data_IF_391666102586
#
_entry.id   IF_391666102586
#
_cell.length_a   1.000
_cell.length_b   1.000
_cell.length_c   1.000
_cell.angle_alpha   90.00
_cell.angle_beta   90.00
_cell.angle_gamma   90.00
#
_symmetry.space_group_name_H-M   'P 1'
#
loop_
_entity.id
_entity.type
_entity.pdbx_description
1 polymer ?
#
# COMPACT_ATOMS: atom_id res chain seq x y z
N UNK A 1 -7.51 21.39 11.62
CA UNK A 1 -8.84 21.45 11.34
C UNK A 1 -9.35 19.81 11.05
N UNK A 2 -10.65 19.12 12.02
CA UNK A 2 -10.56 17.80 11.10
C UNK A 2 -11.13 18.02 9.88
N UNK A 3 -10.53 17.21 8.86
CA UNK A 3 -11.15 17.49 7.61
C UNK A 3 -11.79 16.86 6.66
N UNK A 4 -13.11 17.57 6.91
CA UNK A 4 -14.56 16.89 6.32
C UNK A 4 -13.87 15.76 5.44
N UNK A 5 -14.70 14.57 5.12
CA UNK A 5 -14.56 13.88 4.04
C UNK A 5 -15.47 14.20 2.74
N UNK A 6 -14.99 13.85 1.59
CA UNK A 6 -15.39 14.24 0.23
C UNK A 6 -16.70 13.79 -0.09
N UNK A 7 -16.84 12.68 0.46
CA UNK A 7 -18.35 12.07 0.55
C UNK A 7 -19.39 12.29 1.52
N UNK A 8 -18.88 12.74 2.22
CA UNK A 8 -20.37 13.76 2.83
C UNK A 8 -20.63 14.54 1.98
N UNK A 9 -20.37 15.06 1.25
CA UNK A 9 -20.53 16.44 0.28
C UNK A 9 -21.20 15.65 -1.25
N UNK A 10 -21.10 14.28 -1.32
CA UNK A 10 -22.29 13.44 -2.66
C UNK A 10 -20.50 13.42 -3.65
N UNK A 11 -19.66 13.35 -3.45
CA UNK A 11 -18.40 12.72 -4.26
C UNK A 11 -17.83 11.41 -4.20
N UNK A 12 -17.55 11.11 -5.37
CA UNK A 12 -17.18 9.26 -5.70
C UNK A 12 -16.01 9.20 -5.34
N UNK A 13 -15.40 9.87 -4.71
CA UNK A 13 -13.60 9.78 -4.40
C UNK A 13 -13.61 10.48 -2.63
N UNK A 14 -12.86 9.73 -2.06
CA UNK A 14 -12.50 10.36 -0.91
C UNK A 14 -11.27 11.44 -0.82
N UNK A 15 -10.77 12.08 -1.97
CA UNK A 15 -10.16 12.49 -1.82
C UNK A 15 -10.49 14.30 -2.30
N UNK A 16 -9.66 15.28 -1.67
CA UNK A 16 -10.17 16.73 -2.16
C UNK A 16 -9.24 16.93 -3.20
N UNK A 17 -9.87 16.58 -4.30
CA UNK A 17 -8.71 17.04 -5.75
C UNK A 17 -9.40 18.01 -6.81
N UNK A 18 -9.02 18.64 -7.13
CA UNK A 18 -9.11 20.13 -8.14
C UNK A 18 -10.73 20.06 -8.68
N UNK A 19 -11.10 18.90 -9.16
CA UNK A 19 -12.64 18.92 -9.38
C UNK A 19 -14.01 18.59 -8.73
N UNK A 20 -14.13 17.75 -7.59
CA UNK A 20 -14.98 18.46 -6.24
C UNK A 20 -14.77 19.21 -5.78
N UNK A 21 -13.51 20.07 -5.36
CA UNK A 21 -13.21 21.30 -5.19
C UNK A 21 -14.33 22.53 -6.24
N UNK A 22 -13.90 22.25 -7.54
CA UNK A 22 -14.89 23.52 -8.03
C UNK A 22 -16.22 22.73 -8.52
N UNK A 23 -16.84 22.04 -8.40
CA UNK A 23 -17.81 21.33 -7.42
C UNK A 23 -18.66 21.68 -6.65
N UNK A 24 -17.97 22.01 -5.31
CA UNK A 24 -18.03 22.31 -4.30
C UNK A 24 -18.21 24.19 -4.15
N UNK A 25 -17.46 24.39 -5.41
CA UNK A 25 -17.34 26.24 -5.06
C UNK A 25 -18.53 26.32 -5.87
N UNK A 26 -18.97 25.67 -6.97
CA UNK A 26 -19.83 26.34 -7.74
C UNK A 26 -21.61 25.97 -7.27
N UNK A 27 -21.35 24.62 -5.78
CA UNK A 27 -22.59 24.43 -5.29
C UNK A 27 -22.76 25.53 -4.11
N UNK A 28 -21.71 26.22 -3.42
CA UNK A 28 -21.92 27.10 -2.33
C UNK A 28 -22.10 28.33 -2.80
N UNK A 29 -21.25 28.79 -4.03
CA UNK A 29 -21.41 30.25 -4.48
C UNK A 29 -21.78 30.60 -5.79
N UNK A 30 -22.02 29.52 -6.28
CA UNK A 30 -22.82 29.50 -7.99
C UNK A 30 -21.62 30.26 -8.86
N UNK A 31 -20.35 30.16 -8.20
CA UNK A 31 -19.22 30.53 -9.26
C UNK A 31 -18.19 29.31 -9.98
N UNK A 32 -18.26 29.44 -11.26
CA UNK A 32 -17.43 28.58 -12.52
C UNK A 32 -16.05 28.81 -12.27
N UNK A 33 -15.14 28.13 -11.93
CA UNK A 33 -13.68 28.29 -11.92
C UNK A 33 -13.15 26.71 -13.06
N UNK A 34 -11.98 27.72 -13.87
CA UNK A 34 -10.95 26.54 -14.43
C UNK A 34 -10.75 25.37 -13.19
N UNK A 35 -10.23 24.33 -13.69
CA UNK A 35 -9.17 23.96 -13.19
C UNK A 35 -7.81 23.89 -12.56
N UNK A 36 -7.39 24.64 -13.51
CA UNK A 36 -6.56 26.06 -13.59
C UNK A 36 -6.31 26.90 -12.39
N UNK A 37 -7.43 27.95 -12.46
CA UNK A 37 -7.67 28.34 -11.10
C UNK A 37 -8.10 28.23 -9.99
N UNK A 38 -8.87 26.82 -9.73
CA UNK A 38 -8.55 26.19 -8.81
C UNK A 38 -7.53 25.86 -8.34
N UNK A 39 -6.43 25.54 -8.43
CA UNK A 39 -5.20 25.00 -8.58
C UNK A 39 -4.26 25.96 -7.73
N UNK A 40 -4.41 27.46 -8.74
CA UNK A 40 -3.82 28.43 -7.89
C UNK A 40 -4.48 29.20 -6.75
N UNK A 41 -6.00 29.37 -6.42
CA UNK A 41 -6.59 29.39 -5.66
C UNK A 41 -6.16 29.06 -4.15
N UNK A 42 -5.99 27.24 -4.39
CA UNK A 42 -5.86 26.73 -2.85
C UNK A 42 -4.27 26.64 -2.84
N UNK A 43 -3.38 27.14 -4.04
CA UNK A 43 -2.04 27.14 -3.97
C UNK A 43 -1.85 28.89 -2.90
N UNK A 44 -2.90 29.71 -3.26
CA UNK A 44 -2.89 30.84 -2.99
C UNK A 44 -3.40 31.11 -1.41
N UNK A 45 -3.97 30.07 -1.07
CA UNK A 45 -5.10 29.38 0.39
C UNK A 45 -3.72 28.79 1.59
N UNK A 46 -2.33 28.27 0.88
CA UNK A 46 -1.44 27.20 1.09
C UNK A 46 -1.78 26.31 1.27
N UNK A 47 -3.40 25.51 0.40
CA UNK A 47 -3.93 24.24 0.49
C UNK A 47 -2.89 23.27 -0.93
N UNK A 48 -1.85 22.52 -0.25
CA UNK A 48 -0.77 21.89 -1.49
C UNK A 48 -1.73 20.08 -1.58
N UNK A 49 -1.48 19.56 -2.24
CA UNK A 49 -1.71 18.02 -2.69
C UNK A 49 -0.67 17.29 -1.46
N UNK A 50 -1.06 16.73 -1.02
CA UNK A 50 -0.64 15.52 -0.04
C UNK A 50 -0.90 14.58 -0.69
N UNK A 51 -0.08 13.59 -0.35
CA UNK A 51 0.32 12.30 -0.45
C UNK A 51 -0.72 11.55 1.25
N UNK A 52 -2.19 11.05 1.02
CA UNK A 52 -2.90 10.33 2.21
C UNK A 52 -1.68 9.35 3.05
N UNK A 53 -1.22 9.31 3.86
CA UNK A 53 -1.03 8.62 4.60
C UNK A 53 -2.10 7.25 4.91
N UNK A 54 -1.63 6.10 4.10
CA UNK A 54 -2.57 4.75 4.27
C UNK A 54 -1.87 4.54 5.18
N UNK A 55 -3.00 4.46 6.78
CA UNK A 55 -2.93 3.92 7.66
C UNK A 55 -4.06 2.51 7.42
N UNK A 56 -3.16 1.40 7.73
CA UNK A 56 -4.16 0.01 7.29
C UNK A 56 -5.67 0.36 8.11
N UNK A 57 -6.66 -0.06 7.63
CA UNK A 57 -7.99 -0.24 7.89
C UNK A 57 -8.34 -0.74 9.13
N UNK A 58 -6.78 -1.89 9.16
CA UNK A 58 -7.13 -3.04 10.29
C UNK A 58 -6.61 -2.97 11.66
N UNK A 59 -5.76 -1.99 11.57
CA UNK A 59 -5.11 -1.46 12.72
C UNK A 59 -6.26 -1.04 13.89
N UNK A 60 -6.02 -2.94 14.38
CA UNK A 60 -7.01 -2.20 16.36
C UNK A 60 -5.98 -1.86 17.00
N UNK A 61 -5.70 -0.68 17.01
CA UNK A 61 -4.91 -0.04 18.47
C UNK A 61 -4.81 -0.94 19.45
N UNK A 62 -6.22 -1.60 20.22
CA UNK A 62 -5.59 -2.44 21.35
C UNK A 62 -4.90 -3.69 21.16
N UNK A 63 -5.64 -4.38 20.04
CA UNK A 63 -4.59 -5.75 20.02
C UNK A 63 -3.21 -5.28 19.46
N UNK A 64 -2.44 -3.80 18.96
CA UNK A 64 -1.29 -3.30 18.72
C UNK A 64 -0.74 -3.32 20.22
N UNK A 65 -1.69 -2.61 21.32
CA UNK A 65 -1.09 -2.52 22.08
C UNK A 65 -0.91 -3.87 23.25
N UNK A 66 -1.67 -4.78 23.17
CA UNK A 66 -1.94 -6.13 23.74
C UNK A 66 -0.50 -6.62 23.00
N UNK A 67 -0.56 -6.65 21.75
CA UNK A 67 0.94 -7.61 21.64
C UNK A 67 2.13 -6.64 21.73
N UNK A 68 2.43 -5.50 21.90
CA UNK A 68 3.16 -5.01 22.29
C UNK A 68 3.88 -5.06 24.00
N UNK A 69 2.82 -5.38 24.44
CA UNK A 69 2.93 -5.35 26.30
C UNK A 69 2.77 -6.67 26.71
N UNK A 70 2.13 -7.43 26.44
CA UNK A 70 1.50 -8.76 26.75
C UNK A 70 2.53 -10.26 25.76
N UNK A 71 1.85 -10.07 24.35
CA UNK A 71 2.17 -11.43 23.71
C UNK A 71 3.73 -11.49 23.36
N UNK A 72 4.43 -10.81 22.61
CA UNK A 72 5.28 -10.41 22.36
C UNK A 72 6.36 -10.35 23.37
N UNK A 73 6.63 -10.13 24.80
CA UNK A 73 7.27 -10.28 25.81
C UNK A 73 7.29 -11.61 26.50
N UNK A 74 5.69 -12.14 26.20
CA UNK A 74 5.54 -13.76 26.61
C UNK A 74 6.66 -14.69 25.43
N UNK A 75 6.58 -14.42 24.53
CA UNK A 75 7.19 -15.27 23.41
C UNK A 75 8.78 -14.99 23.60
N UNK A 76 8.88 -13.66 23.44
CA UNK A 76 10.72 -13.81 23.95
C UNK A 76 11.02 -13.85 25.40
N UNK A 77 10.21 -14.41 26.07
CA UNK A 77 11.03 -15.03 27.31
C UNK A 77 10.49 -16.14 27.61
N UNK A 78 9.49 -17.14 26.83
CA UNK A 78 9.46 -18.42 26.56
C UNK A 78 10.85 -19.03 25.43
N UNK A 79 10.99 -18.28 23.89
CA UNK A 79 12.02 -18.55 23.44
C UNK A 79 13.58 -18.45 24.29
N UNK A 80 13.56 -17.31 25.32
CA UNK A 80 14.71 -17.60 25.85
C UNK A 80 14.84 -18.25 27.22
N UNK A 81 14.04 -19.33 27.18
CA UNK A 81 13.84 -20.52 28.30
C UNK A 81 14.06 -21.79 27.39
N UNK A 82 13.72 -21.86 26.16
CA UNK A 82 14.18 -22.59 25.37
C UNK A 82 15.20 -22.73 24.41
N UNK A 83 16.34 -21.58 24.55
CA UNK A 83 17.56 -21.61 23.82
C UNK A 83 17.42 -21.70 22.44
N UNK A 84 15.89 -21.01 22.08
CA UNK A 84 14.98 -20.60 20.94
C UNK A 84 15.40 -19.42 20.46
N UNK A 85 15.19 -19.42 18.53
CA UNK A 85 15.18 -17.77 17.86
C UNK A 85 13.79 -17.46 17.34
N UNK A 86 13.75 -16.34 17.60
CA UNK A 86 12.60 -15.69 17.25
C UNK A 86 12.37 -15.04 16.12
N UNK A 87 11.73 -15.69 15.05
CA UNK A 87 11.89 -14.46 13.65
C UNK A 87 10.45 -14.39 13.20
N UNK A 88 10.73 -13.23 12.76
CA UNK A 88 9.46 -12.25 11.94
C UNK A 88 9.73 -12.80 11.07
N UNK A 89 8.59 -13.33 10.32
CA UNK A 89 8.34 -13.88 8.51
C UNK A 89 7.66 -12.57 8.05
N UNK A 90 7.83 -12.37 6.44
CA UNK A 90 7.28 -11.46 5.89
C UNK A 90 7.29 -12.38 4.31
N UNK A 91 5.69 -11.84 3.11
CA UNK A 91 6.16 -12.56 2.02
C UNK A 91 6.08 -11.13 1.47
N UNK A 92 6.82 -10.96 0.12
CA UNK A 92 6.55 -10.02 -0.62
C UNK A 92 6.34 -10.40 -2.13
N UNK A 93 5.38 -10.23 -3.14
CA UNK A 93 4.96 -10.47 -4.11
C UNK A 93 5.32 -9.33 -5.21
N UNK A 94 6.12 -9.79 -6.09
CA UNK A 94 6.78 -9.07 -6.87
C UNK A 94 6.04 -9.83 -8.68
N UNK A 95 5.70 -8.45 -9.06
CA UNK A 95 4.94 -8.59 -10.42
C UNK A 95 5.93 -8.07 -11.37
N UNK A 96 6.51 -8.60 -12.83
CA UNK A 96 6.85 -7.77 -13.87
C UNK A 96 5.29 -7.54 -14.60
N UNK A 97 4.71 -6.31 -13.75
CA UNK A 97 4.04 -5.40 -15.24
C UNK A 97 4.80 -4.85 -15.98
N UNK A 98 4.31 -5.15 -16.62
CA UNK A 98 4.86 -3.78 -18.35
C UNK A 98 3.57 -2.41 -18.01
N UNK A 99 4.43 -1.44 -17.25
CA UNK A 99 3.70 -0.36 -17.53
C UNK A 99 2.98 -0.06 -18.94
N UNK A 100 2.13 -0.57 -19.47
CA UNK A 100 1.68 0.16 -21.06
C UNK A 100 1.57 1.30 -20.37
N UNK A 101 2.43 2.66 -20.65
CA UNK A 101 2.83 3.39 -21.15
C UNK A 101 1.89 4.14 -22.39
N UNK A 102 1.07 5.25 -22.25
CA UNK A 102 -0.05 6.20 -23.13
C UNK A 102 1.34 6.24 -23.99
N UNK A 103 1.52 5.83 -25.44
CA UNK A 103 2.03 5.87 -26.90
C UNK A 103 1.37 6.99 -27.37
N UNK A 104 2.21 8.21 -28.00
CA UNK A 104 1.70 9.16 -29.19
C UNK A 104 1.68 8.02 -30.15
N UNK A 105 0.00 8.01 -30.70
CA UNK A 105 -0.01 7.66 -31.77
C UNK A 105 -1.17 8.71 -32.85
N UNK A 106 -1.10 8.75 -34.24
CA UNK A 106 -1.67 9.41 -34.98
C UNK A 106 -3.50 9.04 -34.84
N UNK A 107 -4.04 10.63 -34.97
CA UNK A 107 -5.24 9.90 -34.95
C UNK A 107 -6.53 8.76 -35.65
N UNK A 108 -7.00 8.03 -35.12
CA UNK A 108 -7.42 6.75 -35.71
C UNK A 108 -6.37 5.92 -35.74
N UNK A 109 -5.63 5.49 -34.98
CA UNK A 109 -4.22 4.53 -35.49
C UNK A 109 -4.19 4.06 -34.03
N UNK A 110 -4.56 2.73 -34.05
CA UNK A 110 -4.43 2.38 -32.53
C UNK A 110 -3.84 1.33 -32.65
N UNK A 111 -1.92 1.89 -31.73
CA UNK A 111 -0.84 1.01 -32.01
C UNK A 111 -0.81 -0.38 -31.19
N UNK A 112 -1.23 -1.78 -31.95
CA UNK A 112 -1.09 -3.29 -31.51
C UNK A 112 0.34 -3.37 -31.01
N UNK A 113 0.51 -3.31 -29.94
CA UNK A 113 1.73 -4.05 -29.30
C UNK A 113 1.60 -5.74 -28.28
N UNK A 114 2.40 -5.99 -28.68
CA UNK A 114 2.59 -7.60 -28.24
C UNK A 114 2.63 -7.60 -26.64
N UNK A 115 2.07 -8.32 -26.06
CA UNK A 115 1.49 -8.56 -24.51
C UNK A 115 2.80 -9.49 -23.89
N UNK A 116 4.05 -8.65 -23.29
CA UNK A 116 4.84 -9.70 -22.95
C UNK A 116 4.17 -11.01 -22.06
N UNK A 117 5.04 -12.09 -21.59
CA UNK A 117 4.44 -12.97 -20.61
C UNK A 117 4.87 -12.78 -19.30
N UNK A 118 3.44 -12.66 -18.76
CA UNK A 118 3.09 -12.02 -17.38
C UNK A 118 4.26 -13.25 -16.19
N UNK A 119 5.13 -12.82 -15.39
CA UNK A 119 5.72 -13.68 -15.01
C UNK A 119 5.88 -12.60 -13.11
N UNK A 120 4.87 -13.35 -12.28
CA UNK A 120 4.87 -13.17 -10.76
C UNK A 120 5.78 -14.07 -10.09
N UNK A 121 6.63 -13.08 -9.29
CA UNK A 121 7.72 -14.17 -8.59
C UNK A 121 7.23 -13.53 -6.96
N UNK A 122 7.57 -14.41 -6.41
CA UNK A 122 7.55 -14.12 -4.69
C UNK A 122 8.84 -14.07 -3.93
N UNK A 123 9.05 -13.58 -2.96
CA UNK A 123 9.94 -14.38 -2.08
C UNK A 123 9.21 -13.78 -0.44
N UNK A 124 10.12 -15.10 -0.33
CA UNK A 124 9.40 -15.83 1.53
C UNK A 124 10.91 -14.90 2.00
N UNK A 125 10.69 -13.89 2.76
CA UNK A 125 11.58 -13.81 4.46
C UNK A 125 11.47 -13.67 5.63
N UNK A 126 12.44 -13.91 6.32
CA UNK A 126 12.50 -14.14 7.66
C UNK A 126 13.41 -13.21 8.07
N UNK A 127 13.64 -12.68 9.39
CA UNK A 127 14.26 -11.52 10.23
C UNK A 127 14.20 -12.15 11.62
N UNK A 128 15.41 -12.33 12.13
CA UNK A 128 15.33 -12.60 13.84
C UNK A 128 15.62 -11.06 14.24
N UNK A 129 15.85 -10.76 15.93
CA UNK A 129 16.04 -9.55 16.66
C UNK A 129 17.68 -9.32 16.44
N UNK A 130 18.45 -10.08 16.31
CA UNK A 130 19.90 -10.13 16.31
C UNK A 130 20.32 -9.55 15.15
N UNK A 131 19.71 -9.18 13.99
CA UNK A 131 20.07 -9.64 12.61
C UNK A 131 20.15 -10.54 11.99
N UNK A 132 20.32 -11.43 12.33
CA UNK A 132 19.83 -12.88 11.25
C UNK A 132 18.69 -12.48 10.02
N UNK A 133 19.16 -12.89 8.89
CA UNK A 133 18.09 -12.69 7.71
C UNK A 133 18.06 -14.09 6.50
N UNK A 134 17.02 -14.26 6.44
CA UNK A 134 17.26 -15.28 5.43
C UNK A 134 15.87 -15.25 4.16
N UNK A 135 16.01 -15.27 2.88
CA UNK A 135 15.19 -15.52 2.05
C UNK A 135 15.25 -16.54 1.23
N UNK A 136 13.86 -16.89 0.18
CA UNK A 136 14.23 -17.55 -0.85
C UNK A 136 13.25 -16.86 -1.67
N UNK A 137 12.99 -17.39 -3.03
CA UNK A 137 12.05 -16.60 -4.10
C UNK A 137 11.58 -18.16 -4.59
N UNK A 138 10.21 -18.10 -4.68
CA UNK A 138 9.34 -19.08 -6.18
C UNK A 138 8.66 -18.36 -6.75
N UNK A 139 8.41 -19.11 -7.96
CA UNK A 139 7.03 -18.41 -8.38
C UNK A 139 5.54 -18.71 -7.91
N UNK A 140 4.72 -17.88 -8.36
CA UNK A 140 3.62 -17.65 -7.96
C UNK A 140 3.11 -17.12 -6.55
N UNK A 141 1.80 -18.02 -6.20
CA UNK A 141 1.32 -17.74 -4.82
C UNK A 141 1.67 -18.05 -3.42
N UNK A 142 1.71 -17.98 -2.50
CA UNK A 142 2.46 -19.15 -1.38
C UNK A 142 1.03 -19.92 -1.26
N UNK A 143 1.48 -21.20 -0.92
CA UNK A 143 1.13 -22.52 -0.92
C UNK A 143 1.25 -23.04 0.31
N UNK A 144 0.21 -23.89 1.38
CA UNK A 144 0.74 -24.81 2.57
C UNK A 144 1.50 -25.35 2.51
N UNK A 145 1.40 -25.76 1.44
CA UNK A 145 2.45 -26.89 0.79
C UNK A 145 3.68 -26.22 0.70
N UNK A 146 4.04 -25.18 0.05
CA UNK A 146 5.42 -24.16 -0.06
C UNK A 146 5.30 -23.77 1.01
N UNK A 147 4.81 -23.14 1.91
CA UNK A 147 5.08 -22.54 2.97
C UNK A 147 5.64 -23.86 3.93
N UNK A 148 5.32 -24.90 3.64
CA UNK A 148 5.75 -25.80 4.56
C UNK A 148 7.47 -26.21 4.32
N UNK A 149 7.44 -26.24 3.18
CA UNK A 149 9.06 -26.40 2.49
C UNK A 149 9.69 -25.39 2.40
N UNK A 150 9.43 -24.16 2.51
CA UNK A 150 10.18 -22.81 3.24
C UNK A 150 10.44 -22.60 4.76
N UNK A 151 9.53 -23.35 4.94
CA UNK A 151 9.78 -23.47 6.66
C UNK A 151 11.18 -24.63 6.95
N UNK A 152 10.90 -25.49 6.11
CA UNK A 152 12.36 -26.42 6.29
C UNK A 152 13.19 -25.92 5.88
N UNK A 153 13.15 -25.56 4.61
CA UNK A 153 14.57 -24.32 3.94
C UNK A 153 15.52 -23.47 5.27
N UNK A 154 14.11 -23.27 6.41
CA UNK A 154 14.51 -22.02 7.42
C UNK A 154 15.37 -22.46 8.19
N UNK A 155 15.12 -23.95 8.66
CA UNK A 155 15.57 -24.54 9.96
C UNK A 155 16.59 -25.43 9.78
N UNK A 156 17.12 -25.33 8.50
CA UNK A 156 18.12 -26.45 8.40
C UNK A 156 19.19 -25.40 6.77
#
# INVERSE_FOLDING_TARGET
MHGQNPLQYGFDFALWTRAPVAGLIRREFDVRLSLASIGTLLACLGVTPQKPLQRAYQCDPVAIERWQHETFPAIAQQASRENADVFFWDESGFRDDPVHGRTRAQLGEIPIVGAGERQSMSAASAVDSRGAFWFDTYPGALTGELFVVLLEKLMF
#
